data_IF_032157372583
#
_entry.id   IF_032157372583
#
_cell.length_a   1.000
_cell.length_b   1.000
_cell.length_c   1.000
_cell.angle_alpha   90.00
_cell.angle_beta   90.00
_cell.angle_gamma   90.00
#
_symmetry.space_group_name_H-M   'P 1'
#
loop_
_entity.id
_entity.type
_entity.pdbx_description
1 polymer ?
#
# COMPACT_ATOMS: atom_id res chain seq x y z
N UNK A 1 36.69 -10.34 41.38
CA UNK A 1 35.65 -10.19 41.79
C UNK A 1 34.54 -10.82 40.57
N UNK A 2 33.51 -11.45 41.24
CA UNK A 2 32.88 -12.22 40.11
C UNK A 2 31.63 -11.96 39.78
N UNK A 3 31.72 -12.53 38.23
CA UNK A 3 30.60 -13.19 37.64
C UNK A 3 29.33 -12.30 37.66
N UNK A 4 28.87 -11.68 36.71
CA UNK A 4 27.33 -11.68 36.28
C UNK A 4 26.93 -11.64 34.87
N UNK A 5 27.04 -12.87 34.59
CA UNK A 5 26.80 -13.19 32.97
C UNK A 5 25.43 -13.96 33.59
N UNK A 6 24.36 -13.15 33.42
CA UNK A 6 23.27 -13.61 33.76
C UNK A 6 22.07 -12.09 32.76
N UNK A 7 22.13 -12.27 31.55
CA UNK A 7 21.11 -12.06 30.76
C UNK A 7 20.43 -12.63 29.90
N UNK A 8 19.99 -13.86 30.10
CA UNK A 8 19.53 -15.18 29.25
C UNK A 8 18.60 -14.15 28.32
N UNK A 9 18.83 -13.46 27.00
CA UNK A 9 18.00 -13.89 26.05
C UNK A 9 17.46 -14.26 25.17
N UNK A 10 17.38 -15.27 25.71
CA UNK A 10 15.95 -16.41 25.07
C UNK A 10 14.41 -15.75 25.34
N UNK A 11 14.32 -15.10 24.02
CA UNK A 11 13.19 -14.90 23.55
C UNK A 11 13.47 -15.62 21.87
N UNK A 12 13.44 -16.61 21.81
CA UNK A 12 13.58 -17.05 20.29
C UNK A 12 11.61 -17.94 20.16
N UNK A 13 10.87 -16.27 20.64
CA UNK A 13 9.46 -17.32 20.35
C UNK A 13 8.96 -16.07 19.61
N UNK A 14 9.72 -15.23 18.69
CA UNK A 14 8.84 -14.78 17.62
C UNK A 14 8.33 -16.47 16.99
N UNK A 15 7.31 -15.99 17.24
CA UNK A 15 6.37 -17.14 16.81
C UNK A 15 6.27 -17.06 15.06
N UNK A 16 6.37 -18.73 14.83
CA UNK A 16 6.96 -18.76 13.72
C UNK A 16 5.15 -18.93 12.52
N UNK A 17 4.14 -18.28 13.04
CA UNK A 17 2.88 -18.39 12.89
C UNK A 17 2.44 -17.33 11.96
N UNK A 18 2.39 -17.80 10.44
CA UNK A 18 1.83 -16.47 9.27
C UNK A 18 3.02 -15.79 8.36
N UNK A 19 4.05 -16.11 8.12
CA UNK A 19 4.64 -16.35 6.70
C UNK A 19 4.20 -17.33 6.10
N UNK A 20 3.04 -17.16 5.32
CA UNK A 20 2.26 -18.04 4.21
C UNK A 20 2.95 -17.92 3.22
N UNK A 21 3.50 -19.15 2.95
CA UNK A 21 4.51 -19.23 1.69
C UNK A 21 4.45 -18.00 0.64
N UNK A 22 5.63 -16.86 0.48
CA UNK A 22 5.63 -16.14 -0.21
C UNK A 22 5.76 -16.20 -1.22
N UNK A 23 5.76 -16.43 -2.43
CA UNK A 23 5.94 -16.73 -3.73
C UNK A 23 7.01 -16.26 -3.86
N UNK A 24 8.36 -16.47 -5.05
CA UNK A 24 9.09 -15.51 -5.16
C UNK A 24 9.06 -14.59 -5.84
N UNK A 25 9.21 -13.11 -5.40
CA UNK A 25 8.91 -12.21 -5.50
C UNK A 25 9.64 -11.20 -6.67
N UNK A 26 8.97 -11.24 -7.54
CA UNK A 26 9.63 -10.36 -8.73
C UNK A 26 10.91 -9.13 -8.32
N UNK A 27 12.31 -9.11 -8.14
CA UNK A 27 13.28 -8.11 -8.10
C UNK A 27 12.89 -6.53 -8.36
N UNK A 28 12.24 -6.39 -9.14
CA UNK A 28 11.04 -5.31 -10.05
C UNK A 28 10.60 -5.33 -10.13
N UNK A 29 9.18 -4.58 -9.93
CA UNK A 29 7.74 -4.37 -9.97
C UNK A 29 7.59 -3.18 -10.44
N UNK A 30 7.12 -2.43 -11.75
CA UNK A 30 6.41 -1.17 -12.41
C UNK A 30 5.22 -1.86 -12.67
N UNK A 31 4.36 -0.84 -11.96
CA UNK A 31 2.48 -1.09 -12.29
C UNK A 31 1.96 -0.39 -13.61
N UNK A 32 2.91 0.82 -13.92
CA UNK A 32 2.94 1.19 -15.17
C UNK A 32 3.03 0.39 -16.49
N UNK A 33 3.86 -0.30 -15.86
CA UNK A 33 4.00 -1.68 -17.42
C UNK A 33 3.53 -2.62 -17.70
N UNK A 34 2.30 -2.53 -16.24
CA UNK A 34 1.17 -3.58 -16.23
C UNK A 34 -0.14 -2.89 -16.93
N UNK A 35 -0.01 -1.52 -17.03
CA UNK A 35 -1.19 -0.93 -17.40
C UNK A 35 -2.04 -0.67 -16.07
N UNK A 36 -1.38 -0.48 -14.91
CA UNK A 36 -2.22 -0.43 -13.88
C UNK A 36 -2.13 1.13 -13.28
N UNK A 37 -1.74 1.81 -13.95
CA UNK A 37 -1.62 3.18 -13.41
C UNK A 37 -2.37 4.12 -14.50
N UNK A 38 -2.96 5.36 -14.31
CA UNK A 38 -3.57 6.31 -15.11
C UNK A 38 -2.81 7.16 -15.45
N UNK A 39 -3.33 8.11 -16.17
CA UNK A 39 -2.35 9.50 -16.45
C UNK A 39 -2.14 9.79 -14.69
N UNK A 40 -1.10 10.83 -14.99
CA UNK A 40 -1.10 12.01 -13.50
C UNK A 40 -2.39 12.99 -13.93
N UNK A 41 -2.63 12.89 -12.29
CA UNK A 41 -3.66 14.10 -12.02
C UNK A 41 -3.43 15.26 -11.15
N UNK A 42 -3.96 16.30 -11.29
CA UNK A 42 -3.78 17.61 -10.69
C UNK A 42 -4.60 17.58 -9.37
N UNK A 43 -4.08 18.00 -8.03
CA UNK A 43 -5.39 17.98 -7.28
C UNK A 43 -5.49 20.25 -6.78
N UNK A 44 -4.29 21.04 -7.74
CA UNK A 44 -3.99 22.21 -7.73
C UNK A 44 -4.26 22.26 -6.35
N UNK A 45 -4.53 23.80 -5.59
CA UNK A 45 -4.51 24.32 -4.48
C UNK A 45 -5.65 23.67 -3.12
N UNK A 46 -5.72 22.38 -3.27
CA UNK A 46 -6.48 21.46 -2.39
C UNK A 46 -5.50 20.40 -2.11
N UNK A 47 -5.90 20.87 -0.54
CA UNK A 47 -4.97 19.86 0.02
C UNK A 47 -6.09 18.41 0.32
N UNK A 48 -6.15 17.94 -1.07
CA UNK A 48 -6.88 16.36 -1.14
C UNK A 48 -5.81 15.36 -1.51
N UNK A 49 -4.32 15.69 -0.85
CA UNK A 49 -3.61 14.35 -1.34
C UNK A 49 -4.16 12.95 -1.07
N UNK A 50 -4.44 13.01 0.39
CA UNK A 50 -5.17 11.40 0.69
C UNK A 50 -6.55 11.08 -0.15
N UNK A 51 -6.94 12.18 -0.61
CA UNK A 51 -8.00 11.35 -2.12
C UNK A 51 -7.21 10.69 -2.83
N UNK A 52 -6.53 11.60 -3.48
CA UNK A 52 -5.92 10.90 -4.74
C UNK A 52 -4.69 9.94 -4.88
N UNK A 53 -3.77 9.50 -3.39
CA UNK A 53 -3.51 8.46 -2.97
C UNK A 53 -4.59 7.42 -3.05
N UNK A 54 -5.61 7.57 -2.38
CA UNK A 54 -6.72 6.60 -2.09
C UNK A 54 -7.27 6.18 -3.86
N UNK A 55 -7.56 6.98 -4.34
CA UNK A 55 -8.54 7.08 -5.78
C UNK A 55 -7.48 6.31 -6.58
N UNK A 56 -5.81 6.80 -6.65
CA UNK A 56 -4.97 5.68 -7.55
C UNK A 56 -4.94 4.22 -7.10
N UNK A 57 -4.58 3.87 -6.10
CA UNK A 57 -5.12 2.77 -5.70
C UNK A 57 -6.15 1.75 -5.91
N UNK A 58 -7.42 2.50 -5.94
CA UNK A 58 -8.41 1.77 -6.24
C UNK A 58 -8.65 1.23 -7.53
N UNK A 59 -8.11 2.22 -8.41
CA UNK A 59 -8.33 2.03 -10.02
C UNK A 59 -6.92 1.40 -10.56
N UNK A 60 -5.68 1.18 -9.65
CA UNK A 60 -4.87 0.18 -9.83
C UNK A 60 -5.21 -1.25 -9.84
N UNK A 61 -5.83 -1.21 -8.20
CA UNK A 61 -6.52 -2.56 -8.07
C UNK A 61 -7.39 -3.07 -8.89
N UNK A 62 -8.10 -1.85 -9.33
CA UNK A 62 -9.45 -2.33 -10.25
C UNK A 62 -8.85 -2.69 -11.60
N UNK A 63 -7.90 -2.15 -12.58
CA UNK A 63 -7.09 -2.99 -13.59
C UNK A 63 -6.54 -4.51 -12.72
N UNK A 64 -5.74 -4.90 -11.81
CA UNK A 64 -5.31 -6.18 -11.49
C UNK A 64 -6.80 -7.11 -11.48
N UNK A 65 -7.76 -6.54 -10.56
CA UNK A 65 -8.55 -7.81 -10.52
C UNK A 65 -9.57 -7.74 -11.78
N UNK A 66 -10.05 -6.58 -12.26
CA UNK A 66 -11.09 -6.79 -13.16
C UNK A 66 -10.71 -6.40 -14.71
N UNK A 67 -9.58 -6.13 -14.74
CA UNK A 67 -9.16 -5.71 -16.32
C UNK A 67 -9.28 -4.34 -16.72
N UNK A 68 -9.72 -3.43 -15.73
CA UNK A 68 -10.69 -2.35 -16.43
C UNK A 68 -9.31 -1.10 -15.62
N UNK A 69 -8.94 -0.44 -16.28
CA UNK A 69 -8.24 0.43 -15.86
C UNK A 69 -9.54 1.92 -16.20
N UNK A 70 -10.01 2.72 -14.47
CA UNK A 70 -11.39 3.70 -15.02
C UNK A 70 -10.72 4.74 -13.95
N UNK A 71 -10.86 5.60 -14.78
CA UNK A 71 -10.19 7.08 -14.01
C UNK A 71 -11.99 7.47 -13.35
N UNK A 72 -11.83 7.35 -11.81
CA UNK A 72 -12.46 8.06 -10.69
C UNK A 72 -12.59 8.91 -10.53
N UNK A 73 -13.84 9.80 -9.64
CA UNK A 73 -13.85 10.74 -9.32
C UNK A 73 -13.22 10.94 -8.11
N UNK A 74 -12.08 12.10 -7.65
CA UNK A 74 -11.99 12.56 -6.75
C UNK A 74 -12.68 13.23 -6.01
N UNK A 75 -13.40 14.17 -6.40
CA UNK A 75 -14.59 15.25 -6.61
C UNK A 75 -15.09 14.54 -5.41
N UNK A 76 -15.69 13.41 -6.09
CA UNK A 76 -16.65 12.29 -5.11
C UNK A 76 -16.14 12.62 -3.57
N UNK A 77 -14.97 12.01 -3.53
CA UNK A 77 -14.36 11.75 -2.12
C UNK A 77 -14.20 12.83 -1.61
N UNK A 78 -13.85 14.05 -2.29
CA UNK A 78 -13.75 15.84 -1.22
C UNK A 78 -15.06 16.11 -0.90
N UNK A 79 -15.74 15.73 -1.63
CA UNK A 79 -17.46 16.15 -1.44
C UNK A 79 -18.35 15.40 -0.70
N UNK A 80 -18.17 14.26 -0.11
CA UNK A 80 -18.77 13.29 0.60
C UNK A 80 -18.28 13.00 1.53
N UNK A 81 -16.71 13.07 2.01
CA UNK A 81 -16.09 12.46 3.21
C UNK A 81 -16.09 14.08 3.55
N UNK A 82 -16.90 14.10 4.85
CA UNK A 82 -17.79 15.37 5.57
C UNK A 82 -16.01 14.96 6.56
N UNK A 83 -15.43 13.89 6.98
CA UNK A 83 -14.88 13.67 8.53
C UNK A 83 -13.19 13.41 8.49
N UNK A 84 -12.82 12.79 6.99
CA UNK A 84 -11.25 12.89 6.63
C UNK A 84 -10.40 11.63 7.27
#
# INVERSE_FOLDING_TARGET
MRSSMLFTFLDKSARPHLVQRLGTFATNLDWRSKGAVTPIKDQGQCGACWVFSTVAATEGINQIKNGKLISLSEQELIDCDVNG
#
